data_IF_498238599359
#
_entry.id   IF_498238599359
#
_cell.length_a   1.000
_cell.length_b   1.000
_cell.length_c   1.000
_cell.angle_alpha   90.00
_cell.angle_beta   90.00
_cell.angle_gamma   90.00
#
_symmetry.space_group_name_H-M   'P 1'
#
loop_
_entity.id
_entity.type
_entity.pdbx_description
1 polymer ?
#
# COMPACT_ATOMS: atom_id res chain seq x y z
N UNK A 1 3.63 -0.26 4.10
CA UNK A 1 2.75 0.41 3.13
C UNK A 1 3.71 0.62 2.00
N UNK A 2 3.80 0.37 0.83
CA UNK A 2 4.22 1.26 -0.77
C UNK A 2 3.58 1.60 -1.59
N UNK A 3 3.86 2.90 -1.82
CA UNK A 3 3.25 3.90 -3.31
C UNK A 3 3.95 3.89 -3.72
N UNK A 4 3.43 3.10 -5.38
CA UNK A 4 4.37 2.75 -6.36
C UNK A 4 4.13 4.24 -7.02
N UNK A 5 5.50 4.76 -7.48
CA UNK A 5 5.74 5.84 -8.67
C UNK A 5 5.70 5.62 -10.32
N UNK A 6 5.45 6.15 -11.00
CA UNK A 6 5.15 5.87 -12.38
C UNK A 6 6.99 6.13 -12.72
N UNK A 7 8.24 6.94 -12.20
CA UNK A 7 9.36 7.39 -12.04
C UNK A 7 10.20 5.87 -12.05
N UNK A 8 9.60 4.98 -11.65
CA UNK A 8 10.18 3.82 -11.09
C UNK A 8 11.02 4.03 -9.57
N UNK A 9 10.41 4.69 -9.27
CA UNK A 9 10.68 4.95 -7.27
C UNK A 9 9.27 4.47 -6.23
N UNK A 10 9.55 3.85 -5.11
CA UNK A 10 8.46 4.26 -4.10
C UNK A 10 8.57 4.81 -2.82
N UNK A 11 7.56 5.25 -2.79
CA UNK A 11 7.42 5.59 -1.44
C UNK A 11 7.37 4.30 -0.31
N UNK A 12 7.79 4.25 0.42
CA UNK A 12 8.24 3.15 1.63
C UNK A 12 7.48 3.40 3.23
N UNK A 13 6.78 3.39 3.27
CA UNK A 13 6.79 3.21 4.73
C UNK A 13 6.87 1.94 5.12
N UNK A 14 7.80 2.34 6.63
CA UNK A 14 8.43 0.63 7.39
C UNK A 14 7.18 0.98 8.86
N UNK A 15 6.17 0.39 9.47
CA UNK A 15 5.59 0.05 10.58
C UNK A 15 4.40 1.84 10.34
N UNK A 16 4.04 1.84 9.31
CA UNK A 16 3.06 3.14 9.38
C UNK A 16 1.77 3.21 10.71
N UNK A 17 1.55 4.11 10.37
CA UNK A 17 0.05 4.70 10.90
C UNK A 17 -1.33 4.59 9.86
N UNK A 18 -2.25 3.62 10.07
CA UNK A 18 -3.06 3.14 9.04
C UNK A 18 -4.72 4.21 8.93
N UNK A 19 -5.13 4.88 8.86
CA UNK A 19 -6.57 5.26 9.09
C UNK A 19 -7.29 4.77 7.84
N UNK A 20 -8.41 4.30 7.54
CA UNK A 20 -9.37 4.10 6.28
C UNK A 20 -10.55 4.48 6.51
N UNK A 21 -10.99 4.80 5.36
CA UNK A 21 -12.97 4.58 5.42
C UNK A 21 -13.26 4.24 3.99
N UNK A 22 -13.35 2.94 4.65
CA UNK A 22 -13.76 2.06 3.05
C UNK A 22 -15.16 2.33 2.32
N UNK A 23 -16.23 2.77 2.41
CA UNK A 23 -16.86 3.89 2.24
C UNK A 23 -16.80 4.97 1.53
N UNK A 24 -15.85 5.97 1.99
CA UNK A 24 -15.08 6.54 1.22
C UNK A 24 -13.88 6.53 0.15
N UNK A 25 -13.77 4.98 0.36
CA UNK A 25 -12.43 4.61 -0.73
C UNK A 25 -11.38 5.71 -0.24
N UNK A 26 -11.07 5.78 0.64
CA UNK A 26 -9.77 6.96 1.16
C UNK A 26 -8.82 6.18 2.56
N UNK A 27 -7.66 6.40 2.08
CA UNK A 27 -6.77 5.68 3.47
C UNK A 27 -5.83 6.94 3.40
N UNK A 28 -5.55 7.00 5.05
CA UNK A 28 -4.42 8.51 5.41
C UNK A 28 -3.15 7.57 5.86
N UNK A 29 -2.35 7.75 5.82
CA UNK A 29 -1.03 7.44 6.51
C UNK A 29 -0.21 8.09 6.87
N UNK A 30 0.35 7.71 7.75
CA UNK A 30 1.37 8.46 8.69
C UNK A 30 2.51 7.72 9.14
N UNK A 31 3.05 8.61 9.08
CA UNK A 31 4.90 7.83 10.00
C UNK A 31 5.74 8.17 8.83
N UNK A 32 6.97 7.48 8.82
CA UNK A 32 8.47 8.12 8.66
C UNK A 32 8.61 7.45 7.00
N UNK A 33 8.84 7.91 5.83
CA UNK A 33 8.48 7.62 4.69
C UNK A 33 9.63 8.10 4.23
N UNK A 34 10.48 6.82 3.14
CA UNK A 34 11.82 6.49 2.83
C UNK A 34 10.93 6.32 0.78
N UNK A 35 12.09 7.21 0.44
CA UNK A 35 12.07 6.88 -1.21
C UNK A 35 13.17 6.06 -1.92
N UNK A 36 12.52 4.94 -2.34
CA UNK A 36 13.58 4.03 -2.50
C UNK A 36 13.45 3.26 -4.24
N UNK A 37 14.53 2.85 -4.73
CA UNK A 37 14.48 2.38 -6.13
C UNK A 37 13.44 1.23 -6.20
N UNK A 38 12.60 0.87 -7.23
CA UNK A 38 12.19 -0.45 -6.92
C UNK A 38 12.69 -1.85 -7.20
N UNK A 39 13.80 -1.67 -8.01
CA UNK A 39 15.26 -2.64 -8.11
C UNK A 39 15.77 -2.90 -6.54
N UNK A 40 15.52 -1.94 -5.98
CA UNK A 40 15.90 -2.43 -4.19
C UNK A 40 15.10 -3.07 -3.40
N UNK A 41 14.04 -2.83 -3.54
CA UNK A 41 12.86 -3.64 -3.02
C UNK A 41 12.43 -4.96 -3.11
N UNK A 42 12.66 -5.74 -4.70
CA UNK A 42 12.61 -7.03 -5.04
C UNK A 42 13.20 -8.11 -3.84
N UNK A 43 12.24 -9.07 -3.76
CA UNK A 43 11.11 -9.42 -4.72
C UNK A 43 9.85 -8.75 -4.15
N UNK A 44 10.43 -8.56 -2.98
CA UNK A 44 8.55 -7.93 -2.13
C UNK A 44 7.67 -7.09 -2.34
N UNK A 45 8.44 -6.51 -3.51
CA UNK A 45 7.17 -5.12 -4.14
C UNK A 45 6.70 -5.93 -4.93
N UNK A 46 7.06 -7.34 -5.96
CA UNK A 46 5.91 -8.12 -6.53
C UNK A 46 4.18 -8.30 -5.74
N UNK A 47 4.77 -8.80 -4.53
CA UNK A 47 3.70 -9.42 -3.51
C UNK A 47 2.99 -8.41 -3.02
N UNK A 48 3.18 -6.93 -2.87
CA UNK A 48 2.45 -6.02 -2.44
C UNK A 48 1.70 -5.33 -3.46
N UNK A 49 1.70 -5.70 -5.47
CA UNK A 49 0.96 -4.91 -6.09
C UNK A 49 0.32 -6.58 -6.24
N UNK A 50 0.39 -7.69 -6.01
CA UNK A 50 0.16 -8.83 -6.41
C UNK A 50 -1.07 -9.75 -5.89
N UNK A 51 -1.43 -8.96 -4.43
CA UNK A 51 -2.45 -9.44 -3.54
C UNK A 51 -4.30 -8.98 -3.68
N UNK A 52 -4.92 -9.20 -5.18
CA UNK A 52 -5.92 -8.88 -4.91
C UNK A 52 -6.63 -10.65 -4.45
N UNK A 53 -6.65 -10.53 -3.42
CA UNK A 53 -7.92 -11.17 -2.40
C UNK A 53 -8.97 -10.63 -2.60
N UNK A 54 -9.75 -10.33 -3.01
CA UNK A 54 -11.33 -9.40 -3.26
C UNK A 54 -11.43 -11.03 -1.40
N UNK A 55 -11.91 -9.22 -0.35
CA UNK A 55 -12.67 -9.62 0.65
C UNK A 55 -14.01 -8.70 0.50
N UNK A 56 -15.10 -9.07 -0.75
CA UNK A 56 -16.06 -8.80 -0.03
C UNK A 56 -16.51 -8.20 0.69
N UNK A 57 -17.01 -6.94 1.43
CA UNK A 57 -17.60 -6.90 2.75
C UNK A 57 -19.24 -7.88 2.56
N UNK A 58 -19.11 -8.91 3.06
CA UNK A 58 -21.09 -9.43 3.25
C UNK A 58 -21.91 -8.84 3.29
N UNK A 59 -22.42 -7.96 2.54
CA UNK A 59 -23.49 -7.79 2.91
C UNK A 59 -24.27 -9.01 3.20
N UNK A 60 -24.80 -8.38 5.04
CA UNK A 60 -26.07 -8.88 5.59
C UNK A 60 -26.97 -8.28 6.44
N UNK A 61 -27.89 -8.98 6.06
CA UNK A 61 -29.32 -8.64 6.61
C UNK A 61 -30.12 -7.09 6.69
#
# INVERSE_FOLDING_TARGET
VNVIKDDGTAIHYNNPKVQASLSANTFAISGHAETKRLTEMLPRILQSAGSRKHQQPAQTG
#
